data_IF_989187495632
#
_entry.id   IF_989187495632
#
_cell.length_a   1.000
_cell.length_b   1.000
_cell.length_c   1.000
_cell.angle_alpha   90.00
_cell.angle_beta   90.00
_cell.angle_gamma   90.00
#
_symmetry.space_group_name_H-M   'P 1'
#
loop_
_entity.id
_entity.type
_entity.pdbx_description
1 polymer ?
#
# COMPACT_ATOMS: atom_id res chain seq x y z
N UNK A 1 -6.97 60.46 -70.10
CA UNK A 1 -6.97 58.97 -69.65
C UNK A 1 -7.04 58.92 -68.45
N UNK A 2 -8.16 58.95 -67.44
CA UNK A 2 -8.45 58.86 -65.98
C UNK A 2 -8.27 57.68 -65.48
N UNK A 3 -7.43 57.61 -64.61
CA UNK A 3 -7.57 55.28 -63.90
C UNK A 3 -8.09 55.44 -62.85
N UNK A 4 -9.66 55.03 -62.83
CA UNK A 4 -10.07 55.05 -61.40
C UNK A 4 -9.38 53.81 -60.15
N UNK A 5 -8.86 54.02 -59.17
CA UNK A 5 -8.27 53.05 -58.22
C UNK A 5 -9.95 52.26 -58.15
N UNK A 6 -9.09 51.23 -58.01
CA UNK A 6 -9.97 50.08 -57.46
C UNK A 6 -10.45 50.14 -56.01
N UNK A 7 -11.93 49.31 -55.74
CA UNK A 7 -12.85 50.02 -54.50
C UNK A 7 -11.54 49.07 -53.74
N UNK A 8 -12.16 49.43 -52.22
CA UNK A 8 -11.08 48.15 -51.08
C UNK A 8 -11.82 47.29 -50.86
N UNK A 9 -11.27 46.18 -49.84
CA UNK A 9 -11.83 44.93 -50.28
C UNK A 9 -12.98 44.89 -49.01
N UNK A 10 -13.68 44.15 -49.12
CA UNK A 10 -14.94 43.93 -48.27
C UNK A 10 -14.44 43.47 -46.70
N UNK A 11 -14.85 44.06 -45.32
CA UNK A 11 -14.34 43.71 -43.67
C UNK A 11 -14.01 42.13 -43.64
N UNK A 12 -13.49 41.69 -43.28
CA UNK A 12 -13.48 40.05 -43.26
C UNK A 12 -14.78 40.01 -41.84
N UNK A 13 -15.44 38.62 -41.90
CA UNK A 13 -16.40 38.32 -41.18
C UNK A 13 -16.18 37.99 -40.13
N UNK A 14 -16.77 38.80 -38.86
CA UNK A 14 -16.45 38.40 -37.76
C UNK A 14 -16.30 36.83 -37.46
N UNK A 15 -14.84 36.25 -36.21
CA UNK A 15 -14.72 35.12 -36.43
C UNK A 15 -15.69 34.78 -35.13
N UNK A 16 -16.13 33.81 -34.48
CA UNK A 16 -17.24 33.08 -33.85
C UNK A 16 -16.04 33.04 -32.41
N UNK A 17 -16.20 33.85 -31.55
CA UNK A 17 -15.70 33.63 -30.21
C UNK A 17 -15.64 32.65 -29.52
N UNK A 18 -14.47 31.94 -29.72
CA UNK A 18 -14.06 30.85 -29.34
C UNK A 18 -13.77 31.11 -27.95
N UNK A 19 -15.38 30.61 -26.68
CA UNK A 19 -15.49 30.32 -25.54
C UNK A 19 -14.36 29.12 -25.35
N UNK A 20 -13.66 29.41 -25.37
CA UNK A 20 -12.46 28.20 -24.50
C UNK A 20 -12.49 28.15 -22.91
N UNK A 21 -14.09 27.47 -22.77
CA UNK A 21 -14.49 26.75 -21.93
C UNK A 21 -13.56 25.78 -21.20
N UNK A 22 -11.87 26.57 -20.71
CA UNK A 22 -11.28 25.86 -19.87
C UNK A 22 -12.25 24.99 -18.23
N UNK A 23 -12.73 24.39 -18.96
CA UNK A 23 -13.37 23.08 -17.73
C UNK A 23 -12.13 23.24 -16.73
N UNK A 24 -12.43 23.72 -15.59
CA UNK A 24 -11.64 23.94 -14.26
C UNK A 24 -11.76 22.40 -14.00
N UNK A 25 -11.09 21.63 -14.28
CA UNK A 25 -11.64 20.18 -13.62
C UNK A 25 -11.21 20.52 -11.94
N UNK A 26 -12.87 19.65 -11.06
CA UNK A 26 -12.35 20.01 -9.94
C UNK A 26 -11.04 20.20 -9.41
N UNK A 27 -10.23 20.14 -8.43
CA UNK A 27 -9.67 20.27 -7.70
C UNK A 27 -9.30 18.54 -7.28
N UNK A 28 -8.62 18.10 -7.60
CA UNK A 28 -8.07 16.71 -7.30
C UNK A 28 -8.57 16.15 -5.78
N UNK A 29 -9.50 16.29 -4.91
CA UNK A 29 -9.60 15.36 -3.60
C UNK A 29 -8.77 14.33 -3.25
N UNK A 30 -7.33 14.60 -3.82
CA UNK A 30 -6.33 13.22 -3.52
C UNK A 30 -4.74 13.48 -2.49
N UNK A 31 -4.97 12.92 -1.48
CA UNK A 31 -3.89 12.70 -0.55
C UNK A 31 -2.61 12.51 -1.55
N UNK A 32 -2.16 13.43 -1.60
CA UNK A 32 -0.33 13.54 -2.23
C UNK A 32 0.45 12.56 -1.86
N UNK A 33 -0.05 11.56 -1.22
CA UNK A 33 0.96 10.67 -0.86
C UNK A 33 0.45 9.59 -0.74
N UNK A 34 -0.75 9.46 -1.05
CA UNK A 34 -1.18 7.50 -1.86
C UNK A 34 -1.12 7.65 -3.12
N UNK A 35 -1.63 6.58 -3.97
CA UNK A 35 -1.76 6.40 -5.37
C UNK A 35 -3.34 7.36 -5.42
N UNK A 36 -4.22 7.35 -6.64
CA UNK A 36 -5.35 7.56 -7.07
C UNK A 36 -6.79 6.47 -6.25
N UNK A 37 -7.71 6.86 -5.54
CA UNK A 37 -8.83 6.52 -5.06
C UNK A 37 -8.80 5.47 -5.92
N UNK A 38 -8.95 3.83 -5.62
CA UNK A 38 -9.04 2.50 -6.33
C UNK A 38 -8.71 1.57 -5.46
N UNK A 39 -8.68 0.18 -5.99
CA UNK A 39 -8.37 -0.99 -5.81
C UNK A 39 -6.48 -1.47 -6.36
N UNK A 40 -5.80 -1.77 -5.17
CA UNK A 40 -4.61 -2.34 -5.46
C UNK A 40 -4.28 -3.43 -5.35
N UNK A 41 -3.14 -4.05 -5.80
CA UNK A 41 -3.14 -5.24 -5.20
C UNK A 41 -1.27 -5.97 -5.53
N UNK A 42 -0.54 -6.59 -4.79
CA UNK A 42 0.76 -6.43 -4.84
C UNK A 42 0.70 -8.24 -5.40
N UNK A 43 1.35 -8.48 -6.80
CA UNK A 43 1.18 -9.68 -7.16
C UNK A 43 2.40 -10.73 -6.37
N UNK A 44 2.00 -12.03 -5.67
CA UNK A 44 2.74 -12.76 -4.85
C UNK A 44 4.22 -12.83 -5.27
N UNK A 45 4.85 -12.67 -6.65
CA UNK A 45 6.67 -12.62 -7.39
C UNK A 45 6.88 -10.62 -7.17
N UNK A 46 5.59 -9.77 -6.77
CA UNK A 46 6.17 -8.60 -6.73
C UNK A 46 5.59 -8.23 -4.86
N UNK A 47 5.54 -9.01 -4.40
CA UNK A 47 5.18 -9.25 -2.75
C UNK A 47 6.37 -10.00 -1.92
N UNK A 48 7.19 -9.74 -1.20
CA UNK A 48 8.29 -10.53 -0.31
C UNK A 48 7.90 -10.04 0.76
N UNK A 49 7.84 -10.97 1.87
CA UNK A 49 7.33 -11.45 3.28
C UNK A 49 8.65 -12.20 3.79
N UNK A 50 8.25 -11.40 5.09
CA UNK A 50 9.49 -12.35 5.81
C UNK A 50 9.90 -11.87 7.31
N UNK A 51 9.67 -13.54 7.67
CA UNK A 51 9.84 -13.21 9.59
C UNK A 51 11.40 -13.53 9.54
N UNK A 52 11.18 -12.81 10.40
CA UNK A 52 12.62 -12.49 11.49
C UNK A 52 13.04 -12.23 13.15
N UNK A 53 13.90 -13.08 13.56
CA UNK A 53 13.95 -13.06 14.89
C UNK A 53 15.28 -12.64 15.26
N UNK A 54 15.86 -12.15 16.10
CA UNK A 54 17.28 -11.31 16.57
C UNK A 54 17.46 -11.78 17.73
N UNK A 55 18.29 -12.18 18.04
CA UNK A 55 19.39 -12.25 19.35
C UNK A 55 20.27 -11.32 19.53
N UNK A 56 20.04 -10.39 20.15
CA UNK A 56 20.93 -9.55 20.35
C UNK A 56 20.93 -8.62 19.43
N UNK A 57 22.22 -8.18 18.43
CA UNK A 57 22.49 -7.40 17.52
C UNK A 57 22.66 -8.66 16.09
N UNK A 58 22.28 -9.93 16.27
CA UNK A 58 22.63 -11.17 15.55
C UNK A 58 21.14 -11.76 15.22
N UNK A 59 20.95 -11.06 13.92
CA UNK A 59 19.03 -11.68 12.87
C UNK A 59 19.85 -13.09 12.52
N UNK A 60 18.89 -14.12 13.89
CA UNK A 60 19.23 -15.23 13.94
C UNK A 60 18.53 -16.51 13.78
N UNK A 61 17.39 -15.96 13.06
CA UNK A 61 16.05 -16.57 12.27
C UNK A 61 15.79 -15.50 11.05
N UNK A 62 15.91 -16.08 9.85
CA UNK A 62 15.22 -15.38 8.66
C UNK A 62 14.70 -16.26 7.79
N UNK A 63 13.00 -16.04 7.49
CA UNK A 63 12.25 -17.20 7.14
C UNK A 63 10.64 -16.42 6.00
N UNK A 64 11.24 -16.80 4.67
CA UNK A 64 10.02 -16.14 3.91
C UNK A 64 8.67 -16.66 3.97
N UNK A 65 8.20 -16.16 4.19
CA UNK A 65 6.36 -16.96 4.13
C UNK A 65 5.60 -15.96 2.77
N UNK A 66 4.95 -17.25 2.23
CA UNK A 66 4.34 -16.80 0.83
C UNK A 66 3.04 -16.08 1.28
N UNK A 67 2.79 -15.55 0.65
CA UNK A 67 2.05 -14.49 0.13
C UNK A 67 0.77 -14.99 -0.76
N UNK A 68 -0.31 -15.03 0.08
CA UNK A 68 -1.75 -15.82 0.06
C UNK A 68 -2.28 -14.35 -0.56
N UNK A 69 -2.50 -12.93 -0.22
CA UNK A 69 -3.26 -11.89 -0.77
C UNK A 69 -2.42 -10.83 -0.02
N UNK A 70 -2.22 -9.40 -0.59
CA UNK A 70 -1.59 -8.39 -0.75
C UNK A 70 -2.34 -7.29 -1.06
N UNK A 71 -3.75 -6.94 -0.48
CA UNK A 71 -4.30 -5.57 -1.18
C UNK A 71 -4.28 -4.33 -0.41
N UNK A 72 -4.55 -3.72 -1.17
CA UNK A 72 -4.86 -1.64 -0.79
C UNK A 72 -6.15 -1.37 -1.32
N UNK A 73 -7.02 -0.76 -0.79
CA UNK A 73 -7.77 -0.14 -0.68
C UNK A 73 -7.43 1.38 -0.38
N UNK A 74 -7.88 2.23 -1.73
CA UNK A 74 -7.36 3.72 -1.19
C UNK A 74 -8.64 4.41 -1.26
N UNK A 75 -9.36 5.34 -0.64
CA UNK A 75 -10.47 5.57 -0.56
C UNK A 75 -10.29 7.44 -1.07
N UNK A 76 -11.72 7.88 -1.28
CA UNK A 76 -11.12 9.38 -1.07
C UNK A 76 -10.48 10.24 0.53
N UNK A 77 -11.71 9.37 1.13
CA UNK A 77 -10.95 9.66 3.03
C UNK A 77 -9.96 8.86 3.65
N UNK A 78 -9.07 9.50 4.05
CA UNK A 78 -7.25 8.69 4.36
C UNK A 78 -7.68 7.89 5.47
N UNK A 79 -8.71 7.70 5.89
CA UNK A 79 -9.28 7.08 7.28
C UNK A 79 -9.72 5.85 6.67
N UNK A 80 -10.46 6.02 5.67
CA UNK A 80 -11.02 4.54 5.35
C UNK A 80 -10.13 3.73 4.32
N UNK A 81 -8.98 3.98 3.87
CA UNK A 81 -7.46 3.19 3.49
C UNK A 81 -7.34 2.17 4.51
N UNK A 82 -7.67 0.80 3.87
CA UNK A 82 -7.47 -0.46 4.41
C UNK A 82 -6.35 -1.09 3.33
N UNK A 83 -5.46 -1.36 4.20
CA UNK A 83 -4.40 -2.51 3.73
C UNK A 83 -4.51 -4.01 3.86
N UNK A 84 -4.45 -5.08 3.43
CA UNK A 84 -4.46 -6.09 3.93
C UNK A 84 -3.68 -6.85 3.23
N UNK A 85 -3.01 -7.84 4.29
CA UNK A 85 -1.88 -9.28 4.26
C UNK A 85 -2.69 -10.23 4.50
N UNK A 86 -2.33 -11.52 3.84
CA UNK A 86 -2.16 -12.73 4.16
C UNK A 86 -1.52 -13.40 3.56
N UNK A 87 -0.60 -14.09 4.78
CA UNK A 87 1.04 -15.35 4.47
C UNK A 87 0.43 -15.91 5.39
N UNK A 88 1.32 -17.18 4.51
CA UNK A 88 0.99 -18.53 4.84
C UNK A 88 1.61 -19.41 4.02
N UNK A 89 1.91 -21.29 3.99
CA UNK A 89 3.05 -21.68 3.37
C UNK A 89 3.49 -22.20 4.80
N UNK A 90 4.47 -23.60 4.15
CA UNK A 90 5.05 -24.25 5.60
C UNK A 90 6.17 -23.26 5.91
N UNK A 91 6.61 -22.40 5.75
CA UNK A 91 7.18 -21.65 7.20
C UNK A 91 6.15 -21.37 8.44
N UNK A 92 5.05 -21.29 7.75
CA UNK A 92 4.23 -21.08 9.15
C UNK A 92 3.31 -21.89 9.37
N UNK A 93 4.06 -23.29 9.21
CA UNK A 93 3.12 -24.82 9.20
C UNK A 93 2.02 -25.02 8.56
N UNK A 94 1.59 -24.32 7.59
CA UNK A 94 0.54 -24.56 6.71
C UNK A 94 -0.60 -23.56 7.02
N UNK A 95 -0.32 -22.55 8.01
CA UNK A 95 -1.31 -21.76 8.77
C UNK A 95 -1.39 -20.38 8.46
N UNK A 96 -2.24 -19.28 8.31
CA UNK A 96 -2.32 -18.26 7.53
C UNK A 96 -2.36 -17.16 8.82
N UNK A 97 -1.23 -16.22 8.61
CA UNK A 97 -1.30 -15.16 9.04
C UNK A 97 -1.93 -13.81 8.35
N UNK A 98 -2.71 -13.35 9.11
CA UNK A 98 -3.39 -12.09 8.48
C UNK A 98 -3.22 -10.91 9.13
N UNK A 99 -3.31 -9.70 8.27
CA UNK A 99 -3.20 -8.42 8.42
C UNK A 99 -4.02 -7.43 8.08
N UNK A 100 -5.03 -6.87 9.13
CA UNK A 100 -5.80 -6.07 8.22
C UNK A 100 -5.69 -4.78 9.42
N UNK A 101 -5.21 -3.71 8.09
CA UNK A 101 -5.32 -2.03 8.45
C UNK A 101 -6.63 -1.24 8.90
N UNK A 102 -6.93 -0.83 10.24
CA UNK A 102 -7.74 -0.05 10.20
C UNK A 102 -8.29 1.40 9.75
N UNK A 103 -6.79 1.88 9.13
CA UNK A 103 -6.49 3.12 8.58
C UNK A 103 -4.88 3.33 8.35
N UNK A 104 -4.70 4.48 7.54
CA UNK A 104 -3.25 4.80 6.62
C UNK A 104 -3.18 5.99 7.36
N UNK A 105 -2.17 6.25 8.23
CA UNK A 105 -1.68 7.52 8.21
C UNK A 105 -0.27 7.82 7.81
N UNK A 106 -0.41 8.86 7.58
CA UNK A 106 0.91 9.55 6.94
C UNK A 106 1.59 9.70 7.69
N UNK A 107 2.80 9.84 7.89
CA UNK A 107 4.13 9.94 8.90
C UNK A 107 5.37 10.90 7.90
N UNK A 108 5.90 11.73 8.66
CA UNK A 108 7.24 12.62 8.02
C UNK A 108 6.61 13.12 6.43
N UNK A 109 5.25 13.90 6.37
CA UNK A 109 5.22 14.22 5.32
C UNK A 109 4.58 12.99 4.43
N UNK A 110 4.21 11.85 4.43
CA UNK A 110 3.83 10.87 3.63
C UNK A 110 5.24 9.69 2.90
N UNK A 111 6.25 10.74 3.67
CA UNK A 111 7.12 9.52 2.95
C UNK A 111 7.71 8.01 3.71
N UNK A 112 6.82 8.00 4.54
CA UNK A 112 6.15 6.90 5.59
C UNK A 112 4.77 6.85 6.19
N UNK A 113 4.12 5.84 6.00
CA UNK A 113 2.90 5.22 6.14
C UNK A 113 2.93 4.64 8.06
N UNK A 114 1.72 5.22 8.61
CA UNK A 114 1.86 4.19 9.99
C UNK A 114 0.18 3.64 9.58
N UNK A 115 0.53 2.22 9.44
CA UNK A 115 -0.92 1.46 9.89
C UNK A 115 -1.13 0.50 11.03
N UNK A 116 -2.17 1.34 11.75
CA UNK A 116 -2.46 0.45 13.05
C UNK A 116 -3.69 -0.54 12.04
N UNK A 117 -3.70 -2.14 13.09
CA UNK A 117 -4.45 -2.70 12.39
C UNK A 117 -4.57 -4.20 13.52
N UNK A 118 -4.96 -4.97 12.82
CA UNK A 118 -5.35 -6.16 13.47
C UNK A 118 -4.41 -7.52 13.23
N UNK A 119 -4.06 -8.47 13.57
CA UNK A 119 -3.21 -9.66 13.53
C UNK A 119 -3.84 -10.69 13.65
N UNK A 120 -4.21 -11.58 12.82
CA UNK A 120 -4.89 -12.59 12.83
C UNK A 120 -4.18 -13.89 12.76
N UNK A 121 -4.17 -14.77 13.13
CA UNK A 121 -3.30 -16.68 13.65
C UNK A 121 -4.00 -17.49 13.15
N UNK A 122 -4.63 -17.50 11.51
CA UNK A 122 -5.44 -18.55 11.58
C UNK A 122 -6.86 -19.07 11.89
N UNK A 123 -6.33 -19.26 13.37
CA UNK A 123 -6.75 -20.12 14.08
C UNK A 123 -8.70 -18.89 14.39
N UNK A 124 -9.74 -18.85 13.96
CA UNK A 124 -10.87 -17.98 13.98
C UNK A 124 -11.64 -17.90 15.61
N UNK A 125 -10.78 -18.80 16.35
CA UNK A 125 -11.32 -19.14 17.71
C UNK A 125 -10.64 -17.98 18.55
N UNK A 126 -9.58 -17.43 17.71
CA UNK A 126 -8.51 -16.17 18.74
C UNK A 126 -9.12 -15.17 18.40
N UNK A 127 -8.89 -14.31 19.22
CA UNK A 127 -9.37 -12.60 18.97
C UNK A 127 -7.80 -12.00 18.42
N UNK A 128 -7.93 -11.48 16.83
CA UNK A 128 -7.17 -10.71 16.37
C UNK A 128 -5.87 -9.74 17.39
N UNK A 129 -5.02 -9.54 17.47
CA UNK A 129 -4.33 -9.29 18.52
C UNK A 129 -3.80 -7.41 17.61
N UNK A 130 -4.28 -6.52 18.26
CA UNK A 130 -3.40 -4.97 18.08
C UNK A 130 -2.00 -4.72 17.42
N UNK A 131 -1.75 -4.14 16.26
CA UNK A 131 -0.53 -4.44 15.25
C UNK A 131 -0.41 -3.01 14.64
N UNK A 132 1.10 -3.03 13.95
CA UNK A 132 0.92 -1.61 13.62
C UNK A 132 2.19 -2.02 12.61
N UNK A 133 1.63 -2.19 11.48
CA UNK A 133 2.62 -2.03 9.81
C UNK A 133 3.27 -0.34 9.45
N UNK A 134 4.24 -0.18 9.95
CA UNK A 134 5.39 0.69 9.26
C UNK A 134 5.94 1.02 8.15
N UNK A 135 5.58 1.34 7.17
CA UNK A 135 5.92 1.22 5.94
C UNK A 135 6.68 2.26 5.54
N UNK A 136 7.81 2.39 4.87
CA UNK A 136 8.26 3.32 4.07
C UNK A 136 8.42 3.52 2.87
N UNK A 137 7.87 4.57 2.07
CA UNK A 137 7.19 4.72 0.72
C UNK A 137 8.59 4.45 -0.27
N UNK A 138 8.99 4.06 -0.78
CA UNK A 138 9.86 3.94 -1.81
C UNK A 138 9.13 4.48 -3.37
N UNK A 139 8.51 4.29 -3.56
CA UNK A 139 8.10 4.96 -5.12
C UNK A 139 6.36 5.08 -4.87
N UNK A 140 6.07 6.11 -5.53
CA UNK A 140 4.34 6.66 -5.52
C UNK A 140 4.13 6.83 -7.19
N UNK A 141 3.24 6.40 -7.66
CA UNK A 141 2.34 6.64 -8.58
C UNK A 141 1.54 7.21 -8.60
N UNK A 142 0.95 7.44 -9.95
CA UNK A 142 -1.03 7.63 -9.82
C UNK A 142 -1.64 6.20 -9.70
N UNK A 143 -0.83 4.71 -10.44
CA UNK A 143 -1.47 4.01 -10.87
C UNK A 143 -0.82 2.80 -9.38
N UNK A 144 0.38 2.97 -9.27
CA UNK A 144 1.12 2.39 -8.26
C UNK A 144 1.79 3.00 -6.70
N UNK A 145 2.06 1.94 -5.96
CA UNK A 145 3.20 2.15 -4.53
C UNK A 145 3.70 1.21 -4.49
N UNK A 146 4.52 1.30 -4.26
CA UNK A 146 6.35 0.69 -3.63
C UNK A 146 6.68 1.28 -2.46
N UNK A 147 6.37 0.47 -1.56
CA UNK A 147 6.57 0.29 0.03
C UNK A 147 7.72 -0.80 0.53
N UNK A 148 8.21 -0.19 1.57
CA UNK A 148 9.28 -1.23 2.53
C UNK A 148 8.87 -1.03 3.97
N UNK A 149 8.16 -2.45 5.01
CA UNK A 149 8.40 -1.54 6.12
C UNK A 149 8.17 -3.22 6.78
N UNK A 150 7.52 -3.27 8.10
CA UNK A 150 8.16 -4.08 9.17
C UNK A 150 7.13 -3.92 10.02
N UNK A 151 6.46 -4.70 10.52
CA UNK A 151 5.58 -4.97 12.15
C UNK A 151 6.38 -5.76 13.03
N UNK A 152 5.64 -6.06 14.34
CA UNK A 152 5.78 -7.06 15.33
C UNK A 152 4.91 -7.91 15.36
N UNK A 153 5.27 -9.36 15.17
CA UNK A 153 4.12 -10.74 15.39
C UNK A 153 4.22 -11.08 16.66
N UNK A 154 3.67 -11.15 17.75
CA UNK A 154 4.02 -11.80 18.90
C UNK A 154 3.81 -13.32 18.55
N UNK A 155 5.10 -13.82 18.95
CA UNK A 155 5.62 -15.43 19.02
C UNK A 155 4.28 -16.75 19.41
N UNK A 156 4.14 -16.55 20.85
CA UNK A 156 3.53 -17.55 21.37
C UNK A 156 2.10 -17.38 20.86
N UNK A 157 1.07 -16.97 20.27
CA UNK A 157 -0.10 -16.75 19.32
C UNK A 157 0.57 -17.61 17.92
N UNK A 158 1.04 -17.14 17.78
CA UNK A 158 1.63 -17.60 15.78
C UNK A 158 2.32 -18.96 16.46
N UNK A 159 3.20 -19.01 17.40
CA UNK A 159 3.16 -20.47 17.27
C UNK A 159 2.39 -21.42 17.61
N UNK A 160 1.54 -20.92 18.64
CA UNK A 160 0.23 -22.26 19.07
C UNK A 160 -0.67 -22.33 18.26
N UNK A 161 -0.98 -21.41 17.16
CA UNK A 161 -1.61 -21.47 16.21
C UNK A 161 -1.37 -22.13 15.13
N UNK A 162 0.17 -21.92 14.30
CA UNK A 162 0.61 -22.30 13.50
C UNK A 162 1.69 -23.06 13.27
N UNK A 163 1.90 -23.76 14.28
CA UNK A 163 3.07 -24.42 14.55
C UNK A 163 4.40 -23.84 14.23
N UNK A 164 4.60 -22.65 14.00
CA UNK A 164 5.57 -21.91 13.88
C UNK A 164 7.00 -22.35 15.22
N UNK A 165 7.96 -22.83 15.15
CA UNK A 165 8.68 -23.42 15.91
C UNK A 165 10.14 -22.42 15.87
N UNK A 166 10.38 -21.96 16.25
CA UNK A 166 11.82 -21.44 16.65
C UNK A 166 13.04 -22.86 17.26
N UNK A 167 13.89 -22.41 17.44
CA UNK A 167 15.28 -23.23 18.38
C UNK A 167 14.85 -23.52 19.62
N UNK A 168 14.79 -24.37 20.13
CA UNK A 168 15.04 -24.82 21.50
C UNK A 168 15.55 -23.66 22.56
N UNK A 169 16.57 -22.82 22.25
CA UNK A 169 17.65 -21.77 23.26
C UNK A 169 17.23 -20.57 22.71
N UNK A 170 16.35 -20.24 21.88
CA UNK A 170 15.68 -19.06 21.82
C UNK A 170 14.44 -18.62 22.49
N UNK A 171 14.00 -17.90 23.56
CA UNK A 171 13.02 -17.34 23.74
C UNK A 171 12.13 -16.13 23.51
N UNK A 172 11.70 -16.17 22.26
CA UNK A 172 10.88 -14.90 21.49
C UNK A 172 9.77 -14.67 22.15
N UNK A 173 9.56 -13.17 22.37
CA UNK A 173 8.34 -12.75 22.62
C UNK A 173 7.61 -12.43 21.42
N UNK A 174 8.50 -11.48 20.52
CA UNK A 174 8.08 -10.91 19.27
C UNK A 174 8.74 -11.89 18.13
N UNK A 175 8.45 -12.34 16.79
CA UNK A 175 9.28 -12.01 15.81
C UNK A 175 9.08 -10.15 14.83
N UNK A 176 9.82 -9.79 14.25
CA UNK A 176 10.08 -9.08 13.25
C UNK A 176 9.62 -9.86 11.78
N UNK A 177 8.05 -8.96 11.58
CA UNK A 177 7.67 -9.44 9.91
C UNK A 177 8.48 -8.36 9.24
N UNK A 178 9.23 -8.54 7.73
CA UNK A 178 9.40 -7.24 6.48
C UNK A 178 8.69 -7.77 5.63
N UNK A 179 7.95 -6.20 5.10
CA UNK A 179 7.10 -6.95 4.13
C UNK A 179 7.57 -5.49 2.81
N UNK A 180 8.27 -6.09 1.75
CA UNK A 180 8.40 -5.69 0.07
C UNK A 180 7.37 -6.03 -0.47
N UNK A 181 6.32 -4.70 -1.36
CA UNK A 181 5.25 -4.90 -1.56
C UNK A 181 5.37 -3.86 -2.96
N UNK A 182 4.91 -3.97 -3.80
CA UNK A 182 4.64 -3.30 -5.10
C UNK A 182 2.88 -3.22 -5.11
N UNK A 183 2.05 -2.35 -5.07
CA UNK A 183 0.71 -2.14 -5.32
C UNK A 183 0.71 -1.38 -6.54
N UNK A 184 -0.32 -2.51 -7.40
CA UNK A 184 -0.69 -2.03 -8.51
C UNK A 184 -2.07 -1.89 -8.81
N UNK A 185 -2.20 -1.16 -9.52
CA UNK A 185 -3.80 -0.93 -9.32
C UNK A 185 -4.84 -2.08 -10.42
N UNK A 186 -5.87 -2.72 -9.46
CA UNK A 186 -6.42 -3.30 -10.01
C UNK A 186 -7.44 -2.92 -11.12
N UNK A 187 -7.67 -3.30 -12.76
CA UNK A 187 -8.99 -2.39 -13.15
C UNK A 187 -9.91 -3.31 -13.11
#
# INVERSE_FOLDING_TARGET
>A
MTIEPPPPPPPPPPQPAHTSSTATLPARAGHDWLPRPGAYAAAADRCITELTYRTGPLVTLRRRAQVAEAALTVTPGPEDCVLRLALGGDALGGELLTFVSTAVEPVAGGSRLRLPGSLGTGDATLEPLPATLLLRVVERTDAALLVVGTARVPYGPLHRTTGFTLSRIRPARHLGLLVAAEFAWTA
#
